data_IF_174276200161
#
_entry.id   IF_174276200161
#
_cell.length_a   1.000
_cell.length_b   1.000
_cell.length_c   1.000
_cell.angle_alpha   90.00
_cell.angle_beta   90.00
_cell.angle_gamma   90.00
#
_symmetry.space_group_name_H-M   'P 1'
#
loop_
_entity.id
_entity.type
_entity.pdbx_description
1 polymer ?
#
# COMPACT_ATOMS: atom_id res chain seq x y z
N UNK A 1 10.69 41.79 4.26
CA UNK A 1 11.09 41.03 4.80
C UNK A 1 10.67 39.60 4.19
N UNK A 2 11.84 38.81 4.28
CA UNK A 2 11.93 37.50 3.61
C UNK A 2 10.51 36.51 4.54
N UNK A 3 9.71 36.04 3.83
CA UNK A 3 8.82 35.28 4.41
C UNK A 3 9.60 34.28 4.80
N UNK A 4 9.09 33.43 5.76
CA UNK A 4 9.67 32.02 6.53
C UNK A 4 9.48 31.19 5.25
N UNK A 5 10.15 30.18 5.15
CA UNK A 5 9.96 29.39 4.36
C UNK A 5 8.46 28.06 4.63
N UNK A 6 7.34 28.47 4.29
CA UNK A 6 6.56 27.47 5.10
C UNK A 6 6.75 25.74 4.95
N UNK A 7 7.17 25.82 5.99
CA UNK A 7 7.57 24.22 6.22
C UNK A 7 6.48 23.40 5.30
N UNK A 8 7.14 22.68 4.43
CA UNK A 8 6.03 21.56 3.20
C UNK A 8 5.41 20.35 4.72
N UNK A 9 4.78 20.20 5.02
CA UNK A 9 4.14 18.82 5.67
C UNK A 9 4.98 18.17 5.08
N UNK A 10 5.84 17.24 6.28
CA UNK A 10 6.14 16.30 5.91
C UNK A 10 5.09 14.84 5.60
N UNK A 11 5.33 13.86 4.27
CA UNK A 11 4.99 12.83 4.05
C UNK A 11 5.12 11.86 5.85
N UNK A 12 3.37 11.53 6.22
CA UNK A 12 3.68 10.27 7.23
C UNK A 12 3.35 9.29 6.40
N UNK A 13 4.02 8.38 6.86
CA UNK A 13 4.00 6.80 6.16
C UNK A 13 3.25 6.26 7.65
N UNK A 14 2.06 4.60 7.57
CA UNK A 14 1.94 3.91 7.98
C UNK A 14 1.89 2.41 7.67
N UNK A 15 2.17 1.72 8.71
CA UNK A 15 1.91 0.56 8.58
C UNK A 15 2.44 -0.35 9.47
N UNK A 16 2.80 -1.90 9.44
CA UNK A 16 2.84 -3.02 10.50
C UNK A 16 4.37 -3.28 10.82
N UNK A 17 4.92 -2.85 11.51
CA UNK A 17 6.41 -3.75 12.09
C UNK A 17 6.38 -5.60 12.11
N UNK A 18 6.99 -5.56 10.51
CA UNK A 18 7.01 -6.94 10.42
C UNK A 18 8.10 -7.49 11.12
N UNK A 19 9.46 -6.70 10.73
CA UNK A 19 10.51 -7.46 11.97
C UNK A 19 11.17 -5.92 12.90
N UNK A 20 12.09 -6.79 13.52
CA UNK A 20 12.44 -5.74 14.54
C UNK A 20 13.91 -6.48 15.35
N UNK A 21 15.00 -6.14 14.88
CA UNK A 21 16.48 -6.51 15.49
C UNK A 21 17.56 -5.38 16.47
N UNK A 22 17.38 -5.68 17.46
CA UNK A 22 18.97 -5.21 17.65
C UNK A 22 20.33 -5.71 17.20
N UNK A 23 20.80 -4.69 16.61
CA UNK A 23 22.23 -4.96 15.68
C UNK A 23 23.59 -4.60 16.76
N UNK A 24 23.26 -3.61 17.92
CA UNK A 24 24.22 -3.50 18.59
C UNK A 24 24.01 -2.67 19.63
N UNK A 25 25.05 -2.42 20.76
CA UNK A 25 25.10 -1.22 21.59
C UNK A 25 26.61 -1.11 21.92
N UNK A 26 26.64 0.41 22.41
CA UNK A 26 27.36 1.03 22.89
C UNK A 26 27.13 1.21 24.46
N UNK A 27 28.58 2.55 24.90
CA UNK A 27 27.56 3.08 26.67
C UNK A 27 26.78 4.02 26.05
N UNK A 28 26.58 4.43 25.11
CA UNK A 28 26.03 5.83 24.62
C UNK A 28 25.03 5.41 23.72
N UNK A 29 24.98 4.84 22.69
CA UNK A 29 23.75 4.30 21.37
C UNK A 29 23.67 2.75 21.59
N UNK A 30 22.37 2.94 21.18
CA UNK A 30 22.09 1.83 20.41
C UNK A 30 21.42 1.31 19.26
N UNK A 31 21.94 0.62 18.63
CA UNK A 31 20.85 0.18 17.14
C UNK A 31 19.87 -0.69 16.83
N UNK A 32 19.26 -0.76 16.05
CA UNK A 32 18.14 -1.08 15.61
C UNK A 32 17.98 -1.27 13.96
N UNK A 33 17.39 -2.50 13.59
CA UNK A 33 17.07 -2.17 12.44
C UNK A 33 15.39 -2.74 12.51
N UNK A 34 14.65 -2.03 11.80
CA UNK A 34 12.83 -1.97 11.49
C UNK A 34 12.48 -2.20 10.32
N UNK A 35 11.77 -3.36 10.08
CA UNK A 35 10.77 -3.03 8.70
C UNK A 35 9.30 -2.65 9.41
N UNK A 36 9.42 -1.69 8.45
CA UNK A 36 7.64 -1.34 8.56
C UNK A 36 7.47 -1.33 6.94
N UNK A 37 5.97 -2.62 6.61
CA UNK A 37 5.59 -3.15 5.61
C UNK A 37 3.95 -2.35 5.75
N UNK A 38 2.89 -2.04 4.79
CA UNK A 38 2.00 -2.39 4.20
C UNK A 38 1.48 -3.42 5.34
N UNK A 39 -0.27 -3.07 6.03
CA UNK A 39 -0.82 -4.33 6.88
C UNK A 39 -1.22 -5.33 5.89
N UNK A 40 -1.32 -4.85 4.32
CA UNK A 40 -1.40 -6.20 3.35
C UNK A 40 0.09 -7.37 3.69
N UNK A 41 1.09 -6.86 3.52
CA UNK A 41 2.33 -7.63 3.82
C UNK A 41 1.98 -9.07 5.09
N UNK A 42 0.86 -8.92 6.02
CA UNK A 42 0.29 -9.75 6.87
C UNK A 42 -0.33 -11.33 6.15
N UNK A 43 -0.81 -10.78 4.97
CA UNK A 43 -1.36 -11.71 4.37
C UNK A 43 -0.31 -12.92 3.95
N UNK A 44 1.01 -12.68 3.67
CA UNK A 44 2.04 -13.90 3.70
C UNK A 44 2.29 -14.74 4.86
N UNK A 45 1.75 -14.48 5.86
CA UNK A 45 1.91 -15.10 6.77
C UNK A 45 0.52 -16.40 6.79
N UNK A 46 -0.03 -16.23 6.14
CA UNK A 46 -1.11 -17.25 6.14
C UNK A 46 -1.01 -18.55 4.97
N UNK A 47 -1.74 -19.89 5.08
CA UNK A 47 -1.47 -20.74 4.00
C UNK A 47 -2.84 -21.57 3.64
N UNK A 48 -3.41 -21.38 2.96
CA UNK A 48 -5.00 -21.89 2.44
C UNK A 48 -5.01 -23.06 1.77
N UNK A 49 -6.26 -23.52 1.85
CA UNK A 49 -6.63 -24.61 0.98
C UNK A 49 -8.48 -24.16 1.40
N UNK A 50 -9.30 -23.21 0.28
CA UNK A 50 -10.52 -23.27 -0.21
C UNK A 50 -11.35 -23.02 -0.98
N UNK A 51 -12.21 -22.95 -0.92
CA UNK A 51 -13.57 -23.03 -2.23
C UNK A 51 -14.26 -21.67 -2.30
N UNK A 52 -14.12 -20.68 -2.88
CA UNK A 52 -15.33 -19.61 -3.05
C UNK A 52 -16.10 -20.10 -4.34
N UNK A 53 -17.52 -20.23 -4.30
CA UNK A 53 -18.70 -20.61 -5.06
C UNK A 53 -19.55 -19.55 -5.22
N UNK A 54 -19.81 -18.88 -6.38
CA UNK A 54 -20.89 -18.17 -6.70
C UNK A 54 -20.83 -16.41 -6.77
N UNK A 55 -19.34 -15.91 -6.18
CA UNK A 55 -18.64 -14.89 -5.94
C UNK A 55 -17.78 -13.91 -6.72
N UNK A 56 -17.94 -12.86 -6.76
CA UNK A 56 -17.34 -12.24 -7.65
C UNK A 56 -15.54 -11.76 -6.83
N UNK A 57 -14.86 -11.20 -7.77
CA UNK A 57 -13.62 -11.19 -7.40
C UNK A 57 -13.17 -10.58 -6.51
N UNK A 58 -13.74 -8.71 -6.19
CA UNK A 58 -13.76 -8.13 -5.12
C UNK A 58 -14.83 -8.55 -4.02
N UNK A 59 -15.99 -9.51 -4.24
CA UNK A 59 -16.66 -10.44 -2.92
C UNK A 59 -15.27 -11.23 -2.03
N UNK A 60 -14.81 -12.07 -3.14
CA UNK A 60 -13.48 -13.28 -2.39
C UNK A 60 -12.60 -12.54 -2.10
N UNK A 61 -12.14 -11.30 -2.33
CA UNK A 61 -11.24 -10.07 -1.64
C UNK A 61 -11.26 -9.84 -0.20
N UNK A 62 -12.26 -9.05 -0.38
CA UNK A 62 -13.23 -8.51 0.67
C UNK A 62 -13.51 -9.35 1.88
N UNK A 63 -14.37 -10.60 1.20
CA UNK A 63 -14.19 -11.96 2.37
C UNK A 63 -12.85 -12.07 3.11
N UNK A 64 -11.70 -12.32 2.06
CA UNK A 64 -10.23 -12.94 2.84
C UNK A 64 -10.00 -11.74 3.90
N UNK A 65 -10.31 -10.44 3.25
CA UNK A 65 -9.59 -8.95 4.18
C UNK A 65 -10.26 -9.46 5.62
N UNK A 66 -12.13 -9.21 5.38
CA UNK A 66 -12.56 -9.06 6.50
C UNK A 66 -12.44 -10.21 7.63
N UNK A 67 -12.72 -11.69 7.02
CA UNK A 67 -12.81 -12.85 7.59
C UNK A 67 -11.89 -12.89 8.32
N UNK A 68 -10.62 -13.26 7.55
CA UNK A 68 -9.31 -13.69 8.38
C UNK A 68 -8.13 -12.65 8.66
N UNK A 69 -8.30 -11.58 8.36
CA UNK A 69 -7.45 -10.27 8.40
C UNK A 69 -7.77 -9.16 9.18
N UNK A 70 -8.84 -9.39 9.59
CA UNK A 70 -9.73 -8.62 10.47
C UNK A 70 -9.93 -6.80 10.14
N UNK A 71 -9.34 -7.13 9.16
CA UNK A 71 -9.68 -5.48 8.18
C UNK A 71 -11.36 -5.26 8.26
N UNK A 72 -11.03 -3.96 8.47
CA UNK A 72 -12.75 -2.94 9.25
C UNK A 72 -12.96 -2.35 7.72
N UNK A 73 -13.92 -1.74 7.45
CA UNK A 73 -14.31 -0.99 6.26
C UNK A 73 -13.63 0.15 6.14
N UNK A 74 -12.69 0.57 7.08
CA UNK A 74 -12.18 2.09 6.92
C UNK A 74 -10.52 1.72 6.58
N UNK A 75 -10.11 0.32 6.60
CA UNK A 75 -8.99 -0.13 6.37
C UNK A 75 -8.79 -0.57 4.88
N UNK A 76 -9.33 -0.49 4.08
CA UNK A 76 -9.57 -0.68 2.57
C UNK A 76 -10.78 0.00 1.88
N UNK A 77 -10.72 0.45 0.36
CA UNK A 77 -11.67 0.82 -0.24
C UNK A 77 -11.71 0.08 -1.48
N UNK A 78 -12.85 -0.27 -1.87
CA UNK A 78 -12.95 -0.65 -3.52
C UNK A 78 -13.44 0.77 -3.98
N UNK A 79 -12.58 1.47 -5.64
CA UNK A 79 -12.99 2.46 -6.32
C UNK A 79 -12.86 1.65 -7.23
N UNK A 80 -14.05 1.19 -7.75
CA UNK A 80 -13.87 0.50 -9.09
C UNK A 80 -15.30 0.71 -10.16
N UNK A 81 -15.06 0.58 -11.31
CA UNK A 81 -16.03 1.19 -12.27
C UNK A 81 -16.52 0.71 -12.96
N UNK A 82 -16.21 -0.86 -12.86
CA UNK A 82 -16.40 -1.73 -13.55
C UNK A 82 -17.24 -2.89 -13.07
N UNK A 83 -18.57 -3.64 -13.13
CA UNK A 83 -19.06 -4.89 -12.62
C UNK A 83 -18.29 -6.20 -13.14
N UNK A 84 -18.03 -6.81 -12.12
CA UNK A 84 -16.98 -8.03 -12.20
C UNK A 84 -18.25 -9.32 -11.72
N UNK A 85 -18.57 -10.20 -13.10
CA UNK A 85 -18.72 -10.94 -13.17
C UNK A 85 -18.84 -12.19 -11.62
N UNK A 86 -19.67 -13.01 -10.72
CA UNK A 86 -19.91 -13.73 -9.83
C UNK A 86 -19.08 -15.36 -11.08
N UNK A 87 -18.36 -15.71 -10.35
CA UNK A 87 -17.45 -16.93 -10.72
C UNK A 87 -17.80 -18.12 -10.25
N UNK A 88 -18.86 -18.72 -10.73
CA UNK A 88 -19.13 -20.43 -10.38
C UNK A 88 -18.32 -21.10 -9.52
N UNK A 89 -17.10 -21.31 -9.59
CA UNK A 89 -15.96 -21.96 -8.51
C UNK A 89 -14.78 -21.61 -8.67
N UNK A 90 -14.12 -20.47 -7.82
CA UNK A 90 -12.27 -20.11 -7.56
C UNK A 90 -12.06 -20.95 -6.20
N UNK A 91 -10.60 -21.24 -6.64
CA UNK A 91 -9.88 -22.15 -5.47
C UNK A 91 -9.05 -21.53 -4.99
N UNK A 92 -8.17 -21.58 -4.21
CA UNK A 92 -6.98 -21.37 -3.61
C UNK A 92 -6.65 -22.43 -2.69
N UNK A 93 -5.66 -22.60 -3.34
CA UNK A 93 -5.35 -23.79 -3.53
C UNK A 93 -3.41 -23.95 -2.94
N UNK A 94 -2.80 -24.19 -1.63
CA UNK A 94 -1.40 -24.26 -1.00
C UNK A 94 -0.97 -22.95 -0.90
N UNK A 95 -1.48 -21.88 -1.15
CA UNK A 95 -1.14 -20.69 -1.46
C UNK A 95 -1.30 -19.27 -0.50
N UNK A 96 -0.60 -18.53 0.49
CA UNK A 96 -0.76 -17.45 1.01
C UNK A 96 -2.13 -16.63 0.36
N UNK A 97 -2.81 -15.85 1.39
CA UNK A 97 -4.15 -14.95 0.81
C UNK A 97 -3.18 -13.76 0.30
N UNK A 98 -1.65 -13.04 0.49
CA UNK A 98 -1.47 -12.16 -0.57
C UNK A 98 -1.48 -13.00 -1.75
N UNK A 99 -0.41 -13.79 -2.18
CA UNK A 99 -0.47 -14.29 -3.60
C UNK A 99 -1.89 -14.76 -4.04
N UNK A 100 -2.59 -15.25 -3.41
CA UNK A 100 -3.81 -15.36 -3.74
C UNK A 100 -4.56 -13.83 -4.36
N UNK A 101 -4.57 -12.85 -3.46
CA UNK A 101 -5.66 -12.00 -3.83
C UNK A 101 -4.79 -11.26 -5.07
N UNK A 102 -3.52 -10.89 -4.77
CA UNK A 102 -2.60 -10.30 -5.81
C UNK A 102 -3.03 -10.87 -7.26
N UNK A 103 -2.67 -12.34 -7.13
CA UNK A 103 -3.56 -12.95 -8.65
C UNK A 103 -4.63 -13.23 -9.12
N UNK A 104 -5.51 -12.68 -8.20
CA UNK A 104 -6.88 -12.86 -8.59
C UNK A 104 -7.19 -11.21 -8.98
N UNK A 105 -6.87 -10.72 -8.34
CA UNK A 105 -7.26 -8.92 -8.73
C UNK A 105 -6.08 -8.72 -10.16
N UNK A 106 -5.15 -9.12 -10.44
CA UNK A 106 -4.58 -9.29 -11.71
C UNK A 106 -5.15 -9.88 -13.06
N UNK A 107 -5.46 -10.92 -12.54
CA UNK A 107 -6.50 -11.65 -13.52
C UNK A 107 -7.53 -10.67 -14.13
N UNK A 108 -8.21 -9.99 -13.41
CA UNK A 108 -9.30 -8.78 -13.69
C UNK A 108 -8.52 -7.66 -14.12
N UNK A 109 -7.68 -7.09 -13.86
CA UNK A 109 -7.37 -5.76 -13.99
C UNK A 109 -7.21 -4.74 -13.15
N UNK A 110 -7.78 -5.23 -12.05
CA UNK A 110 -7.92 -4.78 -10.38
C UNK A 110 -6.40 -4.57 -9.97
N UNK A 111 -5.79 -3.12 -9.40
CA UNK A 111 -4.72 -3.21 -9.14
C UNK A 111 -5.20 -2.41 -7.56
N UNK A 112 -4.13 -1.77 -6.90
CA UNK A 112 -4.17 -1.47 -5.51
C UNK A 112 -2.77 -0.63 -4.76
N UNK A 113 -3.10 0.80 -4.14
CA UNK A 113 -2.84 1.69 -3.53
C UNK A 113 -2.40 1.36 -2.26
N UNK A 114 -1.32 1.92 -1.44
CA UNK A 114 -1.49 2.13 0.05
C UNK A 114 -1.75 4.09 -0.15
N UNK A 115 -2.80 4.50 0.39
CA UNK A 115 -3.13 6.09 0.87
C UNK A 115 -3.22 5.86 2.49
N UNK A 116 -2.83 7.35 2.66
CA UNK A 116 -3.06 7.40 4.33
C UNK A 116 -4.44 8.03 4.59
N UNK A 117 -5.24 7.52 5.37
CA UNK A 117 -6.26 8.82 5.67
C UNK A 117 -5.96 9.54 6.90
N UNK A 118 -5.38 10.86 6.75
CA UNK A 118 -5.32 12.20 7.43
C UNK A 118 -6.10 12.42 8.80
N UNK A 119 -6.99 11.81 8.78
CA UNK A 119 -8.54 12.41 10.14
C UNK A 119 -7.76 11.02 11.02
N UNK A 120 -8.11 9.86 10.48
CA UNK A 120 -7.87 8.38 11.28
C UNK A 120 -6.39 7.78 11.50
N UNK A 121 -5.66 8.44 10.97
CA UNK A 121 -4.22 8.29 10.70
C UNK A 121 -3.82 6.87 10.87
N UNK A 122 -4.47 6.44 10.00
CA UNK A 122 -4.46 4.90 9.61
C UNK A 122 -3.58 4.88 7.74
N UNK A 123 -3.19 3.59 7.70
CA UNK A 123 -3.13 3.33 6.52
C UNK A 123 -4.57 2.83 5.73
N UNK A 124 -4.39 3.19 4.69
CA UNK A 124 -5.74 2.76 3.87
C UNK A 124 -5.39 1.61 2.47
N UNK A 125 -5.83 0.71 2.33
CA UNK A 125 -6.06 0.11 0.94
C UNK A 125 -6.70 0.22 -0.08
N UNK A 126 -6.55 1.30 -1.17
CA UNK A 126 -7.81 1.45 -2.44
C UNK A 126 -7.24 0.67 -3.48
N UNK A 127 -8.61 0.12 -3.78
CA UNK A 127 -8.72 -0.88 -5.10
C UNK A 127 -8.65 0.16 -6.04
N UNK A 128 -8.64 -0.02 -7.59
CA UNK A 128 -9.58 0.30 -8.72
C UNK A 128 -8.97 -0.01 -9.91
N UNK A 129 -9.88 -0.06 -10.98
CA UNK A 129 -9.73 -0.51 -12.04
C UNK A 129 -9.34 0.44 -13.33
N UNK A 130 -9.49 1.70 -12.90
CA UNK A 130 -8.88 2.90 -14.16
C UNK A 130 -8.12 3.92 -13.31
N UNK A 131 -7.48 4.85 -14.07
CA UNK A 131 -6.80 6.01 -14.11
C UNK A 131 -7.12 6.76 -12.77
N UNK A 132 -8.18 6.77 -12.25
CA UNK A 132 -8.62 7.86 -11.48
C UNK A 132 -8.17 7.48 -10.24
N UNK A 133 -7.61 6.76 -9.73
CA UNK A 133 -6.18 6.70 -8.49
C UNK A 133 -5.20 6.89 -8.47
N UNK A 134 -4.80 7.38 -9.80
CA UNK A 134 -3.48 8.62 -10.12
C UNK A 134 -3.11 9.53 -9.52
N UNK A 135 -2.34 10.29 -8.91
CA UNK A 135 -2.52 11.33 -8.32
C UNK A 135 -1.94 12.29 -9.96
N UNK A 136 -2.80 13.25 -10.16
CA UNK A 136 -2.30 13.78 -10.74
C UNK A 136 -2.07 15.77 -11.07
N UNK A 137 -1.12 16.10 -11.54
CA UNK A 137 -1.11 17.64 -11.68
C UNK A 137 0.32 17.35 -10.73
N UNK A 138 1.18 16.68 -10.51
CA UNK A 138 2.48 16.78 -10.03
C UNK A 138 3.44 17.03 -10.50
N UNK A 139 3.62 18.51 -10.68
CA UNK A 139 4.69 18.92 -11.35
C UNK A 139 6.31 19.04 -10.71
N UNK A 140 6.83 17.90 -10.87
CA UNK A 140 8.38 17.81 -10.25
C UNK A 140 9.44 18.56 -10.80
N UNK A 141 10.14 19.18 -10.62
CA UNK A 141 11.24 20.09 -11.29
C UNK A 141 12.58 19.11 -11.66
N UNK A 142 12.71 19.20 -12.66
CA UNK A 142 13.63 18.13 -13.20
C UNK A 142 15.26 19.10 -13.47
N UNK A 143 15.89 18.85 -12.43
CA UNK A 143 17.16 19.06 -12.69
C UNK A 143 18.79 17.80 -12.60
N UNK A 144 19.73 18.30 -13.73
CA UNK A 144 21.06 17.44 -13.96
C UNK A 144 22.15 17.54 -12.41
N UNK A 145 22.40 16.52 -12.51
CA UNK A 145 23.67 16.59 -10.92
C UNK A 145 24.66 17.08 -11.23
N UNK A 146 25.03 17.78 -12.04
CA UNK A 146 26.43 18.81 -12.37
C UNK A 146 26.48 20.03 -11.73
N UNK A 147 25.08 20.37 -10.74
CA UNK A 147 25.25 21.82 -10.23
C UNK A 147 25.71 23.15 -10.03
N UNK A 148 25.37 24.27 -10.15
CA UNK A 148 25.78 25.44 -10.32
C UNK A 148 25.40 26.18 -9.32
N UNK A 149 23.65 25.87 -8.70
CA UNK A 149 22.52 26.41 -8.17
C UNK A 149 21.61 25.56 -7.51
N UNK A 150 21.87 26.06 -6.24
CA UNK A 150 21.52 25.62 -4.90
C UNK A 150 20.01 26.54 -4.82
N UNK A 151 18.87 26.71 -5.61
CA UNK A 151 17.49 26.89 -5.49
C UNK A 151 16.88 26.12 -4.58
N UNK A 152 16.41 26.11 -2.99
CA UNK A 152 16.17 26.11 -2.39
C UNK A 152 14.94 24.99 -2.47
N UNK A 153 14.51 24.20 -3.42
CA UNK A 153 13.42 23.44 -4.10
C UNK A 153 13.54 21.80 -4.49
N UNK A 154 13.16 21.38 -3.26
CA UNK A 154 13.26 19.82 -4.14
C UNK A 154 12.70 19.29 -5.40
N UNK A 155 13.88 18.34 -5.88
CA UNK A 155 14.16 17.69 -7.52
C UNK A 155 14.38 16.78 -7.71
N UNK A 156 13.62 16.13 -8.62
CA UNK A 156 14.08 14.46 -8.92
C UNK A 156 15.41 14.27 -9.76
N UNK A 157 15.94 13.14 -9.78
CA UNK A 157 17.31 12.89 -10.37
C UNK A 157 17.45 11.49 -10.75
N UNK A 158 17.70 11.34 -12.43
CA UNK A 158 17.73 9.70 -12.77
C UNK A 158 15.88 9.66 -12.73
N UNK A 159 15.55 9.41 -13.90
CA UNK A 159 14.03 8.55 -14.33
C UNK A 159 13.98 7.64 -14.53
#
# INVERSE_FOLDING_TARGET
MQGMPVQTALRTLHGVITSFKHLSSSQDEARYEVRLEPRMALLTRSRQNAIYQNQTVPQIVEKILRERHQMRGQDFVFNLKNEYPAREQVMQYGEDDLTFVSRLLSEVGIWFRFATDARLKIEVVEFYDDQSGYERGLTLPLRHPSGLFDGETEAVWGL
#
